data_IF_189724418506
#
_entry.id   IF_189724418506
#
_cell.length_a   1.000
_cell.length_b   1.000
_cell.length_c   1.000
_cell.angle_alpha   90.00
_cell.angle_beta   90.00
_cell.angle_gamma   90.00
#
_symmetry.space_group_name_H-M   'P 1'
#
loop_
_entity.id
_entity.type
_entity.pdbx_description
1 polymer ?
#
# COMPACT_ATOMS: atom_id res chain seq x y z
N UNK A 1 -20.65 33.53 -12.52
CA UNK A 1 -20.37 32.13 -13.16
C UNK A 1 -19.04 31.79 -13.42
N UNK A 2 -18.19 32.33 -13.89
CA UNK A 2 -16.75 32.32 -14.65
C UNK A 2 -16.15 31.73 -13.45
N UNK A 3 -16.32 32.81 -12.06
CA UNK A 3 -14.92 32.63 -11.22
C UNK A 3 -15.36 31.57 -10.07
N UNK A 4 -16.62 30.61 -10.10
CA UNK A 4 -17.26 29.44 -9.41
C UNK A 4 -16.42 27.80 -10.83
N UNK A 5 -16.41 28.27 -11.71
CA UNK A 5 -15.99 27.14 -12.71
C UNK A 5 -14.36 27.29 -12.35
N UNK A 6 -13.71 28.33 -12.28
CA UNK A 6 -12.43 28.22 -12.29
C UNK A 6 -11.88 27.83 -10.74
N UNK A 7 -12.24 27.95 -10.01
CA UNK A 7 -12.73 27.42 -8.41
C UNK A 7 -12.61 26.08 -8.29
N UNK A 8 -13.93 25.43 -8.65
CA UNK A 8 -13.68 24.02 -8.83
C UNK A 8 -12.87 23.19 -9.78
N UNK A 9 -12.36 23.86 -10.53
CA UNK A 9 -11.00 23.26 -11.60
C UNK A 9 -9.75 22.80 -10.83
N UNK A 10 -9.69 24.27 -10.14
CA UNK A 10 -8.13 23.97 -9.04
C UNK A 10 -8.59 23.06 -7.76
N UNK A 11 -9.53 23.18 -7.12
CA UNK A 11 -10.11 21.83 -6.32
C UNK A 11 -9.51 20.70 -6.28
N UNK A 12 -10.60 20.09 -7.71
CA UNK A 12 -9.93 18.88 -8.36
C UNK A 12 -8.89 18.60 -8.87
N UNK A 13 -7.81 19.50 -9.10
CA UNK A 13 -7.01 19.50 -10.02
C UNK A 13 -5.99 18.78 -8.51
N UNK A 14 -6.27 20.09 -7.14
CA UNK A 14 -5.64 19.82 -6.12
C UNK A 14 -6.21 18.04 -5.46
N UNK A 15 -7.33 18.23 -5.56
CA UNK A 15 -7.82 16.47 -4.79
C UNK A 15 -7.01 15.48 -5.39
N UNK A 16 -6.93 15.63 -7.12
CA UNK A 16 -5.92 14.84 -8.05
C UNK A 16 -4.87 14.70 -7.16
N UNK A 17 -3.90 15.65 -7.30
CA UNK A 17 -2.59 15.88 -6.49
C UNK A 17 -2.57 15.44 -5.29
N UNK A 18 -3.24 15.23 -4.49
CA UNK A 18 -3.34 14.58 -3.02
C UNK A 18 -3.70 13.26 -3.35
N UNK A 19 -4.33 12.56 -3.77
CA UNK A 19 -4.84 11.33 -4.27
C UNK A 19 -3.44 10.18 -5.08
N UNK A 20 -2.74 11.28 -5.80
CA UNK A 20 -1.74 10.96 -6.73
C UNK A 20 -0.18 11.05 -5.23
N UNK A 21 0.03 11.71 -4.57
CA UNK A 21 1.08 11.80 -3.86
C UNK A 21 0.77 10.73 -2.70
N UNK A 22 -0.40 10.42 -2.27
CA UNK A 22 -1.06 9.53 -1.17
C UNK A 22 -0.63 8.21 -1.85
N UNK A 23 -0.92 7.57 -2.97
CA UNK A 23 -0.85 6.89 -3.48
C UNK A 23 0.60 6.16 -4.00
N UNK A 24 1.18 7.32 -4.30
CA UNK A 24 2.82 6.73 -4.25
C UNK A 24 3.51 6.46 -3.27
N UNK A 25 2.96 7.60 -1.78
CA UNK A 25 3.74 7.48 -1.04
C UNK A 25 3.12 6.05 0.11
N UNK A 26 1.99 5.13 0.03
CA UNK A 26 1.86 4.04 0.27
C UNK A 26 1.92 3.10 -0.46
N UNK A 27 2.45 2.81 -2.04
CA UNK A 27 2.90 2.68 -2.76
C UNK A 27 4.59 1.49 -1.86
N UNK A 28 5.50 2.99 -1.82
CA UNK A 28 6.25 2.73 -1.55
C UNK A 28 6.69 2.50 0.18
N UNK A 29 5.34 2.34 0.96
CA UNK A 29 5.86 1.88 1.96
C UNK A 29 5.28 0.52 2.25
N UNK A 30 4.61 0.25 1.65
CA UNK A 30 4.31 -1.21 1.18
C UNK A 30 4.96 -2.20 1.11
N UNK A 31 6.30 -1.57 -0.36
CA UNK A 31 6.99 -1.89 -0.37
C UNK A 31 8.04 -2.44 0.33
N UNK A 32 8.38 -1.32 1.37
CA UNK A 32 9.20 -1.37 2.28
C UNK A 32 8.84 -2.02 3.58
N UNK A 33 7.84 -2.57 3.91
CA UNK A 33 7.12 -3.26 5.08
C UNK A 33 7.76 -4.48 4.30
N UNK A 34 7.11 -4.95 3.02
CA UNK A 34 7.66 -6.45 2.56
C UNK A 34 9.13 -6.74 2.65
N UNK A 35 9.66 -5.65 2.05
CA UNK A 35 11.21 -6.04 2.21
C UNK A 35 11.33 -5.99 3.96
N UNK A 36 11.17 -5.40 4.55
CA UNK A 36 11.52 -5.57 5.87
C UNK A 36 11.46 -7.20 6.05
N UNK A 37 10.01 -7.04 5.98
CA UNK A 37 9.26 -8.75 6.36
C UNK A 37 10.36 -9.78 5.78
N UNK A 38 10.87 -9.75 4.31
CA UNK A 38 11.92 -10.54 3.82
C UNK A 38 13.29 -11.00 4.68
N UNK A 39 13.64 -9.92 4.84
CA UNK A 39 15.36 -9.73 5.62
C UNK A 39 15.20 -9.81 7.30
N UNK A 40 13.78 -10.04 7.94
CA UNK A 40 14.11 -10.34 8.97
C UNK A 40 13.57 -11.82 9.00
N UNK A 41 13.23 -12.34 7.64
CA UNK A 41 13.19 -13.87 7.41
C UNK A 41 14.30 -14.65 6.57
N UNK A 42 15.28 -14.09 6.48
CA UNK A 42 16.54 -14.41 5.76
C UNK A 42 16.44 -16.08 5.19
N UNK A 43 15.98 -16.85 6.31
CA UNK A 43 16.28 -18.08 5.95
C UNK A 43 14.81 -19.27 5.24
N UNK A 44 13.86 -18.51 4.90
CA UNK A 44 12.66 -18.98 4.74
C UNK A 44 11.84 -18.26 3.20
N UNK A 45 12.38 -18.30 2.18
CA UNK A 45 11.07 -17.75 0.76
C UNK A 45 10.13 -18.00 0.99
N UNK A 46 9.17 -17.09 1.20
CA UNK A 46 7.92 -16.97 1.46
C UNK A 46 7.46 -17.16 0.11
N UNK A 47 7.81 -16.35 -0.85
CA UNK A 47 6.88 -16.68 -2.33
C UNK A 47 6.95 -18.33 -2.90
N UNK A 48 8.29 -18.75 -2.80
CA UNK A 48 8.60 -19.97 -3.10
C UNK A 48 7.84 -21.35 -2.21
N UNK A 49 7.69 -21.05 -1.02
CA UNK A 49 6.77 -21.89 0.35
C UNK A 49 5.50 -21.39 -0.16
N UNK A 50 4.72 -20.51 -0.55
CA UNK A 50 3.50 -20.29 -1.11
C UNK A 50 3.64 -20.82 -2.66
N UNK A 51 3.96 -20.54 -3.61
CA UNK A 51 4.16 -21.52 -4.58
C UNK A 51 4.55 -22.90 -4.34
N UNK A 52 5.26 -23.78 -3.13
CA UNK A 52 4.64 -25.22 -2.89
C UNK A 52 3.77 -25.35 -2.82
N UNK A 53 2.88 -24.73 -2.18
CA UNK A 53 1.43 -24.53 -1.44
C UNK A 53 1.52 -24.89 0.10
N UNK A 54 2.38 -24.06 0.32
CA UNK A 54 2.40 -24.63 2.26
C UNK A 54 1.37 -23.06 2.50
N UNK A 55 0.32 -23.25 3.22
CA UNK A 55 -0.75 -22.77 3.17
C UNK A 55 -0.44 -21.45 4.78
N UNK A 56 0.82 -22.23 5.85
CA UNK A 56 1.60 -21.11 6.72
C UNK A 56 1.84 -20.04 6.21
N UNK A 57 2.80 -20.25 5.11
CA UNK A 57 3.47 -19.16 4.29
C UNK A 57 2.59 -18.18 3.96
N UNK A 58 1.10 -18.62 2.90
CA UNK A 58 0.46 -17.69 2.41
C UNK A 58 -0.70 -16.83 3.09
N UNK A 59 -0.93 -18.14 4.77
CA UNK A 59 -1.45 -16.95 6.24
C UNK A 59 -0.40 -15.90 6.79
N UNK A 60 0.76 -16.01 6.46
CA UNK A 60 1.16 -14.99 7.22
C UNK A 60 1.62 -13.69 6.04
N UNK A 61 2.01 -14.18 4.94
CA UNK A 61 1.78 -12.92 3.76
C UNK A 61 0.38 -11.91 4.02
N UNK A 62 -0.44 -13.02 3.89
CA UNK A 62 -2.03 -12.49 3.74
C UNK A 62 -2.41 -11.16 4.97
N UNK A 63 -1.91 -11.91 6.06
CA UNK A 63 -2.25 -11.37 7.38
C UNK A 63 -1.21 -9.95 7.47
N UNK A 64 -0.11 -10.04 6.97
CA UNK A 64 0.95 -8.54 6.63
C UNK A 64 0.28 -7.88 5.89
N UNK A 65 -0.15 -8.45 4.57
CA UNK A 65 -1.03 -6.91 4.00
C UNK A 65 -2.19 -6.63 4.56
N UNK A 66 -3.05 -7.65 5.05
CA UNK A 66 -4.34 -6.95 6.10
C UNK A 66 -3.52 -5.94 6.65
N UNK A 67 -2.60 -6.32 7.98
CA UNK A 67 -2.57 -5.28 8.54
C UNK A 67 -1.79 -4.39 8.28
N UNK A 68 -1.15 -4.21 7.19
CA UNK A 68 -0.43 -2.42 6.60
C UNK A 68 -1.90 -2.04 5.50
N UNK A 69 -2.75 -2.68 5.33
CA UNK A 69 -4.10 -2.38 4.14
C UNK A 69 -5.15 -1.80 5.66
N UNK A 70 -5.27 -2.14 7.28
CA UNK A 70 -5.37 -1.44 8.40
C UNK A 70 -4.65 0.02 8.59
N UNK A 71 -3.65 0.05 8.34
CA UNK A 71 -2.51 1.12 9.00
C UNK A 71 -2.91 2.08 7.57
N UNK A 72 -3.05 1.40 6.38
CA UNK A 72 -3.57 2.55 5.75
C UNK A 72 -4.66 3.04 5.52
N UNK A 73 -5.75 2.39 5.68
CA UNK A 73 -7.13 2.85 5.94
C UNK A 73 -6.94 3.76 7.34
N UNK A 74 -6.45 4.17 8.32
CA UNK A 74 -6.83 4.80 9.56
C UNK A 74 -5.92 6.05 9.16
N UNK A 75 -5.06 6.33 8.34
CA UNK A 75 -4.10 7.29 7.83
C UNK A 75 -5.14 8.20 6.53
N UNK A 76 -5.90 7.59 6.04
CA UNK A 76 -6.64 8.61 5.35
C UNK A 76 -8.44 8.69 5.41
#
# INVERSE_FOLDING_TARGET
MGLELNAQIIEYLRAIGWALTASIGFSLGISIALTVFDKLTPNINQWSEIKAGNYGASLIITSIIIMIGLIVYRVI
#
